data_IF_146913936014
#
_entry.id   IF_146913936014
#
_cell.length_a   1.000
_cell.length_b   1.000
_cell.length_c   1.000
_cell.angle_alpha   90.00
_cell.angle_beta   90.00
_cell.angle_gamma   90.00
#
_symmetry.space_group_name_H-M   'P 1'
#
loop_
_entity.id
_entity.type
_entity.pdbx_description
1 polymer ?
#
# COMPACT_ATOMS: atom_id res chain seq x y z
N UNK A 1 5.20 -9.91 5.78
CA UNK A 1 6.01 -8.73 6.44
C UNK A 1 5.34 -8.14 7.59
N UNK A 2 7.17 -7.96 8.48
CA UNK A 2 6.57 -8.17 9.62
C UNK A 2 5.91 -6.61 9.95
N UNK A 3 5.54 -6.61 11.35
CA UNK A 3 4.85 -5.48 12.03
C UNK A 3 5.59 -3.88 11.92
N UNK A 4 7.51 -4.13 11.77
CA UNK A 4 7.83 -3.12 11.84
C UNK A 4 7.64 -2.35 10.19
N UNK A 5 7.96 -3.42 9.22
CA UNK A 5 7.95 -3.41 7.85
C UNK A 5 6.73 -2.54 7.66
N UNK A 6 5.63 -2.82 7.89
CA UNK A 6 4.18 -2.49 7.66
C UNK A 6 4.05 -0.79 8.22
N UNK A 7 4.83 -0.48 9.77
CA UNK A 7 4.43 0.55 9.70
C UNK A 7 5.50 1.78 9.29
N UNK A 8 6.64 1.09 9.20
CA UNK A 8 7.70 2.06 8.74
C UNK A 8 7.18 2.37 6.97
N UNK A 9 6.85 1.10 5.98
CA UNK A 9 6.24 1.89 5.00
C UNK A 9 4.93 2.81 4.77
N UNK A 10 4.35 2.81 6.03
CA UNK A 10 2.92 3.69 6.11
C UNK A 10 3.34 4.77 6.24
N UNK A 11 4.50 4.87 7.81
CA UNK A 11 5.05 6.28 8.10
C UNK A 11 5.38 6.85 6.87
N UNK A 12 6.23 6.35 5.60
CA UNK A 12 6.88 6.63 4.88
C UNK A 12 5.80 7.37 3.62
N UNK A 13 4.60 6.37 3.80
CA UNK A 13 4.26 6.83 2.34
C UNK A 13 3.30 7.84 2.57
N UNK A 14 2.53 7.85 4.33
CA UNK A 14 2.05 9.00 4.40
C UNK A 14 2.60 10.16 4.42
N UNK A 15 3.76 10.49 4.60
CA UNK A 15 4.75 11.46 5.08
C UNK A 15 5.04 12.09 3.32
N UNK A 16 4.70 11.43 2.51
CA UNK A 16 5.17 11.91 1.23
C UNK A 16 3.35 11.75 -0.18
N UNK A 17 2.15 11.91 1.52
CA UNK A 17 1.03 11.64 0.10
C UNK A 17 0.69 12.68 -1.14
N UNK A 18 1.69 13.58 -0.87
CA UNK A 18 2.31 14.23 -1.96
C UNK A 18 3.37 13.71 -2.99
N UNK A 19 3.17 12.58 -4.29
CA UNK A 19 3.61 12.08 -4.37
C UNK A 19 5.02 12.20 -4.54
N UNK A 20 6.16 11.15 -4.29
CA UNK A 20 7.69 11.42 -4.72
C UNK A 20 7.83 9.92 -5.13
N UNK A 21 8.96 9.97 -6.29
CA UNK A 21 9.14 8.78 -7.06
C UNK A 21 8.21 8.16 -7.48
N UNK A 22 6.41 8.65 -7.57
CA UNK A 22 5.06 8.01 -8.14
C UNK A 22 4.86 7.39 -7.02
N UNK A 23 5.08 7.57 -5.72
CA UNK A 23 4.16 7.14 -5.02
C UNK A 23 4.08 8.10 -4.02
N UNK A 24 3.17 7.86 -2.77
CA UNK A 24 1.88 6.59 -2.47
C UNK A 24 0.80 7.02 -4.17
N UNK A 25 0.19 5.88 -4.31
CA UNK A 25 -0.94 6.28 -5.34
C UNK A 25 -2.21 6.13 -4.60
N UNK A 26 -3.15 6.81 -4.86
CA UNK A 26 -4.61 6.75 -4.46
C UNK A 26 -5.28 5.04 -4.92
N UNK A 27 -5.21 4.50 -3.51
CA UNK A 27 -6.26 3.11 -3.89
C UNK A 27 -7.44 3.05 -3.78
N UNK A 28 -7.90 2.71 -5.14
CA UNK A 28 -9.77 2.59 -5.26
C UNK A 28 -10.27 1.64 -5.04
N UNK A 29 -9.30 0.49 -4.63
CA UNK A 29 -9.91 -0.68 -4.69
C UNK A 29 -11.34 -1.07 -5.36
N UNK A 30 -10.68 -1.62 -6.87
CA UNK A 30 -11.54 -1.53 -8.05
C UNK A 30 -11.84 -3.28 -7.77
N UNK A 31 -10.97 -4.00 -6.90
CA UNK A 31 -11.36 -5.04 -6.69
C UNK A 31 -12.29 -5.51 -5.43
N UNK A 32 -12.92 -4.51 -4.51
CA UNK A 32 -13.93 -4.84 -3.92
C UNK A 32 -13.44 -5.61 -2.66
N UNK A 33 -11.86 -5.33 -2.72
CA UNK A 33 -10.89 -6.11 -1.30
C UNK A 33 -12.13 -5.99 0.55
N UNK A 34 -11.97 -6.58 1.35
CA UNK A 34 -12.39 -5.75 2.35
C UNK A 34 -11.22 -5.15 2.78
N UNK A 35 -11.48 -4.16 3.64
CA UNK A 35 -10.55 -2.94 3.91
C UNK A 35 -11.09 -3.41 5.81
N UNK A 36 -9.81 -2.85 6.44
CA UNK A 36 -10.10 -2.66 7.99
C UNK A 36 -10.48 -1.62 8.42
N UNK A 37 -11.30 -2.01 9.55
CA UNK A 37 -12.42 -1.10 10.20
C UNK A 37 -11.97 0.54 10.24
N UNK A 38 -12.53 1.30 9.78
CA UNK A 38 -12.30 2.93 9.79
C UNK A 38 -12.07 2.94 7.92
N UNK A 39 -11.41 2.20 7.25
CA UNK A 39 -10.94 2.50 6.20
C UNK A 39 -11.97 3.50 5.11
N UNK A 40 -13.08 3.95 5.47
CA UNK A 40 -13.61 4.20 4.35
C UNK A 40 -13.48 5.52 3.35
N UNK A 41 -12.92 6.12 3.74
CA UNK A 41 -12.32 7.44 2.94
C UNK A 41 -10.98 7.32 1.87
N UNK A 42 -10.84 8.73 1.46
CA UNK A 42 -9.46 8.59 1.03
C UNK A 42 -8.37 7.29 1.22
N UNK A 43 -7.91 6.46 0.13
CA UNK A 43 -6.79 5.19 0.69
C UNK A 43 -5.82 5.52 -0.18
N UNK A 44 -4.41 5.08 0.26
CA UNK A 44 -3.26 5.11 -0.57
C UNK A 44 -2.71 3.79 -0.56
N UNK A 45 -2.28 3.94 -1.51
CA UNK A 45 -1.22 2.40 -1.99
C UNK A 45 0.31 2.86 -1.71
N UNK A 46 1.15 2.70 -0.84
CA UNK A 46 2.79 2.41 -1.08
C UNK A 46 3.10 0.83 -1.36
N UNK A 47 4.67 1.16 -2.03
CA UNK A 47 5.71 -0.16 -1.96
C UNK A 47 6.18 -0.79 -0.54
N UNK A 48 5.75 -1.85 -0.24
CA UNK A 48 6.52 -2.44 0.63
C UNK A 48 7.38 -3.71 0.90
N UNK A 49 8.83 -3.49 1.39
CA UNK A 49 9.89 -4.17 0.79
C UNK A 49 10.71 -5.00 2.00
N UNK A 50 11.05 -6.24 1.74
CA UNK A 50 10.95 -7.12 3.15
C UNK A 50 12.59 -6.54 3.56
N UNK A 51 13.30 -5.81 3.49
CA UNK A 51 14.26 -5.09 3.50
C UNK A 51 14.24 -3.87 3.05
N UNK A 52 14.43 -2.44 3.90
CA UNK A 52 14.41 -1.35 3.90
C UNK A 52 13.17 -0.32 3.55
N UNK A 53 13.12 0.56 3.40
CA UNK A 53 12.24 1.75 2.47
C UNK A 53 12.10 1.42 1.24
N UNK A 54 11.13 1.83 0.40
CA UNK A 54 11.07 1.94 -1.00
C UNK A 54 11.68 3.85 -1.57
N UNK A 55 12.77 3.39 -2.44
CA UNK A 55 13.84 4.20 -2.52
C UNK A 55 13.16 4.85 -4.28
N UNK A 56 12.31 4.47 -4.95
CA UNK A 56 12.14 4.48 -6.29
C UNK A 56 12.68 3.26 -6.77
N UNK A 57 12.43 3.38 -8.61
CA UNK A 57 12.22 2.10 -9.06
C UNK A 57 11.98 1.45 -9.04
N UNK A 58 12.00 -0.27 -9.08
CA UNK A 58 11.23 -1.32 -8.73
C UNK A 58 10.04 -1.24 -7.85
N UNK A 59 8.73 -1.19 -7.59
CA UNK A 59 7.93 -1.20 -6.17
C UNK A 59 7.70 -2.57 -5.70
N UNK A 60 8.36 -4.13 -6.91
CA UNK A 60 7.57 -5.32 -6.17
C UNK A 60 6.60 -5.06 -6.34
N UNK A 61 5.59 -6.37 -5.85
CA UNK A 61 4.41 -6.73 -5.91
C UNK A 61 3.67 -6.34 -4.53
N UNK A 62 4.12 -5.97 -3.92
CA UNK A 62 3.02 -5.69 -2.77
C UNK A 62 2.79 -4.60 -1.50
N UNK A 63 2.36 -4.07 -1.52
CA UNK A 63 1.49 -2.33 -1.23
C UNK A 63 0.89 -2.59 0.53
N UNK A 64 1.24 -1.72 1.16
CA UNK A 64 0.50 -1.44 2.22
C UNK A 64 -0.30 -0.33 2.09
N UNK A 65 -1.72 -0.30 2.11
CA UNK A 65 -2.82 0.26 1.94
C UNK A 65 -2.69 0.92 3.74
N UNK A 66 -3.11 2.21 3.04
CA UNK A 66 -3.25 2.91 4.68
C UNK A 66 -4.38 4.41 4.06
N UNK A 67 -5.51 4.57 5.22
CA UNK A 67 -6.28 5.77 5.32
C UNK A 67 -5.39 7.51 4.74
N UNK A 68 -5.83 8.42 4.92
CA UNK A 68 -5.43 9.40 4.85
C UNK A 68 -4.98 9.90 6.11
N UNK A 69 -5.02 9.62 7.19
CA UNK A 69 -4.69 9.86 8.76
C UNK A 69 -3.42 8.62 8.58
N UNK A 70 -3.21 7.90 8.02
CA UNK A 70 -2.29 7.06 7.75
C UNK A 70 -2.68 5.80 8.78
N UNK A 71 -3.52 5.59 8.93
CA UNK A 71 -3.86 4.13 9.65
C UNK A 71 -3.92 3.21 8.74
N UNK A 72 -3.45 2.14 9.13
CA UNK A 72 -3.18 0.83 8.26
C UNK A 72 -5.06 0.16 7.35
N UNK A 73 -5.01 -0.61 6.60
CA UNK A 73 -6.38 -0.77 5.75
C UNK A 73 -5.88 -1.89 5.81
N UNK A 74 -5.06 -2.65 4.64
CA UNK A 74 -4.85 -3.90 3.98
C UNK A 74 -3.36 -3.77 3.68
N UNK A 75 -3.24 -4.97 3.64
CA UNK A 75 -2.03 -5.74 2.98
C UNK A 75 -2.11 -6.19 1.18
N UNK A 76 -1.54 -5.83 0.17
CA UNK A 76 -2.23 -6.39 -1.05
C UNK A 76 -0.73 -6.42 -1.66
N UNK A 77 -0.82 -7.33 -2.91
CA UNK A 77 -0.05 -8.43 -3.45
C UNK A 77 -0.57 -8.52 -5.12
N UNK A 78 -0.10 -7.95 -5.99
CA UNK A 78 0.09 -8.35 -7.69
C UNK A 78 0.52 -9.91 -7.58
N UNK A 79 0.83 -10.42 -6.98
CA UNK A 79 0.93 -12.04 -7.30
C UNK A 79 -0.14 -12.86 -6.84
N UNK A 80 -0.05 -13.88 -8.21
CA UNK A 80 -1.98 -14.26 -8.61
C UNK A 80 -2.72 -13.55 -8.62
N UNK A 81 -2.46 -12.55 -8.81
CA UNK A 81 -4.04 -11.58 -8.99
C UNK A 81 -4.55 -11.98 -10.50
N UNK A 82 -5.74 -11.79 -11.40
CA UNK A 82 -6.17 -12.57 -12.34
C UNK A 82 -5.55 -11.60 -13.58
N UNK A 83 -4.86 -9.99 -12.92
CA UNK A 83 -5.18 -9.34 -14.50
C UNK A 83 -3.71 -8.49 -13.40
N UNK A 84 -3.03 -7.92 -15.17
CA UNK A 84 -1.70 -7.59 -14.34
C UNK A 84 -1.63 -5.98 -13.50
N UNK A 85 -2.68 -5.12 -12.73
CA UNK A 85 -2.96 -4.63 -12.24
C UNK A 85 -3.33 -4.89 -11.06
N UNK A 86 -3.86 -5.55 -11.00
CA UNK A 86 -4.88 -6.62 -10.05
C UNK A 86 -4.71 -6.76 -8.72
N UNK A 87 -5.08 -6.85 -7.69
CA UNK A 87 -4.69 -6.72 -6.13
C UNK A 87 -5.80 -8.41 -5.32
N UNK A 88 -4.67 -8.77 -4.68
CA UNK A 88 -5.13 -9.84 -3.69
C UNK A 88 -4.94 -9.36 -2.53
N UNK A 89 -5.64 -9.86 -1.21
CA UNK A 89 -5.34 -9.62 0.05
C UNK A 89 -4.13 -10.33 0.15
N UNK A 90 -2.99 -10.34 0.58
CA UNK A 90 -1.68 -11.30 1.14
C UNK A 90 -2.25 -11.91 2.40
#
# INVERSE_FOLDING_TARGET
YSRINIQDAINDGHAHISPIRNYPHQFKNYEGLPMGPGCAGTRYEFPILTRGLYNGGSPGADRVIFDHNGHYCALNTHTGAPNRNGFLLC
#
